data_IF_568523197846
#
_entry.id   IF_568523197846
#
_cell.length_a   1.000
_cell.length_b   1.000
_cell.length_c   1.000
_cell.angle_alpha   90.00
_cell.angle_beta   90.00
_cell.angle_gamma   90.00
#
_symmetry.space_group_name_H-M   'P 1'
#
loop_
_entity.id
_entity.type
_entity.pdbx_description
1 polymer ?
#
# COMPACT_ATOMS: atom_id res chain seq x y z
N UNK A 1 4.51 9.37 18.69
CA UNK A 1 2.94 9.39 19.10
C UNK A 1 2.34 10.27 19.79
N UNK A 2 2.68 9.40 21.28
CA UNK A 2 1.78 10.14 22.14
C UNK A 2 2.49 11.40 22.63
N UNK A 3 3.86 11.58 22.50
CA UNK A 3 4.79 12.66 22.83
C UNK A 3 4.36 13.30 21.68
N UNK A 4 4.50 13.28 20.46
CA UNK A 4 3.89 14.35 19.05
C UNK A 4 2.23 14.96 19.46
N UNK A 5 1.41 14.01 20.54
CA UNK A 5 -0.14 14.78 20.65
C UNK A 5 0.40 15.47 21.92
N UNK A 6 0.97 15.47 22.81
CA UNK A 6 1.08 16.20 23.97
C UNK A 6 2.38 17.47 23.91
N UNK A 7 3.14 17.26 22.98
CA UNK A 7 3.84 18.48 22.55
C UNK A 7 2.89 19.69 21.70
N UNK A 8 1.84 19.36 20.61
CA UNK A 8 0.91 19.12 20.21
C UNK A 8 -0.64 19.74 21.03
N UNK A 9 -0.98 19.63 22.33
CA UNK A 9 -1.70 20.14 23.20
C UNK A 9 -0.75 21.50 24.22
N UNK A 10 0.36 21.35 24.23
CA UNK A 10 0.99 22.62 24.80
C UNK A 10 1.09 23.65 23.41
N UNK A 11 1.58 23.43 22.41
CA UNK A 11 1.73 24.54 21.57
C UNK A 11 0.02 24.82 21.60
N UNK A 12 -1.16 24.34 21.55
CA UNK A 12 -1.89 24.71 21.21
C UNK A 12 -2.85 24.83 22.28
N UNK A 13 -2.34 25.41 23.58
CA UNK A 13 -2.94 25.93 24.52
C UNK A 13 -2.10 27.66 24.71
N UNK A 14 -1.36 27.87 23.80
CA UNK A 14 -0.77 28.89 23.42
C UNK A 14 0.83 29.38 24.30
N UNK A 15 1.15 28.66 25.12
CA UNK A 15 2.87 28.38 25.57
C UNK A 15 3.37 28.21 24.49
N UNK A 16 4.47 29.23 24.19
CA UNK A 16 5.03 29.27 22.47
C UNK A 16 5.81 27.88 22.53
N UNK A 17 5.35 27.42 21.78
CA UNK A 17 6.14 25.79 21.47
C UNK A 17 7.83 26.33 21.28
N UNK A 18 8.26 26.17 22.89
CA UNK A 18 9.53 26.41 23.44
C UNK A 18 10.42 27.00 24.12
N UNK A 19 9.25 27.65 24.50
CA UNK A 19 9.51 28.96 26.14
C UNK A 19 8.93 28.04 27.33
N UNK A 20 8.13 27.10 27.24
CA UNK A 20 7.63 25.88 28.84
C UNK A 20 8.50 25.00 28.71
N UNK A 21 8.91 24.73 29.94
CA UNK A 21 10.54 23.67 29.89
C UNK A 21 9.13 22.28 29.84
N UNK A 22 8.11 22.11 29.73
CA UNK A 22 7.47 20.79 29.40
C UNK A 22 7.59 20.84 28.05
N UNK A 23 7.34 21.66 27.13
CA UNK A 23 7.87 21.71 25.72
C UNK A 23 9.08 20.87 25.53
N UNK A 24 10.08 21.52 25.65
CA UNK A 24 11.57 21.29 25.45
C UNK A 24 11.98 19.71 26.16
N UNK A 25 11.40 18.94 27.39
CA UNK A 25 11.08 18.12 28.10
C UNK A 25 10.51 16.97 27.16
N UNK A 26 9.23 17.27 26.22
CA UNK A 26 9.05 16.34 24.94
C UNK A 26 9.95 16.61 24.52
N UNK A 27 10.44 17.50 24.07
CA UNK A 27 11.36 17.70 22.68
C UNK A 27 12.77 16.60 22.82
N UNK A 28 13.38 16.37 23.77
CA UNK A 28 14.38 16.01 24.39
C UNK A 28 13.89 14.47 24.21
N UNK A 29 12.91 14.38 25.34
CA UNK A 29 12.58 12.54 25.03
C UNK A 29 12.19 11.88 24.00
N UNK A 30 11.29 13.33 22.69
CA UNK A 30 11.46 12.67 21.77
C UNK A 30 12.48 12.31 20.57
N UNK A 31 13.95 13.45 20.99
CA UNK A 31 14.72 12.57 20.33
C UNK A 31 15.94 11.68 20.83
N UNK A 32 15.97 11.26 22.05
CA UNK A 32 16.36 10.07 22.66
C UNK A 32 15.57 8.91 22.26
N UNK A 33 14.22 9.28 22.06
CA UNK A 33 13.46 7.86 21.73
C UNK A 33 13.99 7.50 20.23
N UNK A 34 14.02 8.68 19.02
CA UNK A 34 14.07 8.59 17.62
C UNK A 34 14.95 7.82 17.68
N UNK A 35 16.34 7.96 18.61
CA UNK A 35 17.64 7.53 18.16
C UNK A 35 17.45 5.75 18.46
N UNK A 36 16.50 4.90 19.86
CA UNK A 36 16.22 3.85 19.85
C UNK A 36 15.64 3.18 18.64
N UNK A 37 14.59 4.53 18.30
CA UNK A 37 13.43 3.91 17.56
C UNK A 37 14.08 3.48 16.26
N UNK A 38 15.16 4.32 15.75
CA UNK A 38 15.94 3.88 14.17
C UNK A 38 16.26 2.22 14.06
N UNK A 39 16.85 2.14 14.75
CA UNK A 39 17.16 0.63 14.88
C UNK A 39 16.22 -0.60 14.89
N UNK A 40 14.82 -0.20 15.57
CA UNK A 40 13.47 -0.69 15.37
C UNK A 40 12.97 -0.48 13.97
N UNK A 41 12.71 0.33 13.40
CA UNK A 41 12.19 0.78 12.23
C UNK A 41 12.74 0.18 11.38
N UNK A 42 14.64 0.27 11.03
CA UNK A 42 15.22 -0.82 10.34
C UNK A 42 14.98 -2.15 9.62
N UNK A 43 14.60 -2.84 11.28
CA UNK A 43 14.54 -3.87 11.15
C UNK A 43 12.94 -4.04 10.59
N UNK A 44 11.52 -3.76 11.13
CA UNK A 44 10.77 -3.79 10.99
C UNK A 44 9.94 -3.09 9.14
N UNK A 45 10.78 -2.48 8.30
CA UNK A 45 10.54 -1.71 7.76
C UNK A 45 9.44 -2.04 6.73
N UNK A 46 9.56 -3.83 6.51
CA UNK A 46 8.51 -4.62 5.58
C UNK A 46 7.07 -5.22 6.18
N UNK A 47 6.84 -4.69 7.18
CA UNK A 47 5.96 -4.89 8.14
C UNK A 47 4.71 -4.43 7.51
N UNK A 48 3.75 -4.76 7.37
CA UNK A 48 2.48 -3.86 7.16
C UNK A 48 2.53 -2.97 8.06
N UNK A 49 2.74 -2.88 9.58
CA UNK A 49 2.06 -1.44 10.47
C UNK A 49 3.16 -1.11 10.22
N UNK A 50 4.55 -1.13 10.21
CA UNK A 50 5.65 -0.24 9.18
C UNK A 50 4.98 0.88 8.14
N UNK A 51 3.89 -0.11 7.16
CA UNK A 51 3.59 1.00 6.22
C UNK A 51 2.54 1.70 6.83
N UNK A 52 1.45 1.33 7.22
CA UNK A 52 0.37 1.83 8.17
C UNK A 52 0.67 3.34 8.70
N UNK A 53 2.21 3.25 9.83
CA UNK A 53 2.10 4.02 10.78
C UNK A 53 3.17 5.27 10.16
N UNK A 54 3.92 5.06 9.00
CA UNK A 54 5.02 5.55 8.24
C UNK A 54 4.44 6.94 8.13
N UNK A 55 3.41 7.28 7.09
CA UNK A 55 3.00 8.87 7.36
C UNK A 55 2.63 9.38 8.61
N UNK A 56 2.11 8.90 9.43
CA UNK A 56 2.17 9.30 10.86
C UNK A 56 3.63 9.51 12.03
N UNK A 57 3.94 9.27 11.31
CA UNK A 57 5.89 9.21 11.61
C UNK A 57 6.32 9.84 11.30
N UNK A 58 6.55 10.58 9.61
CA UNK A 58 6.38 11.56 8.91
C UNK A 58 6.11 12.88 9.72
N UNK A 59 4.69 12.80 9.79
CA UNK A 59 4.28 14.08 10.09
C UNK A 59 4.27 14.33 11.44
N UNK A 60 4.94 13.32 12.50
CA UNK A 60 5.69 13.90 14.25
C UNK A 60 7.06 14.36 13.96
N UNK A 61 7.69 13.87 12.70
CA UNK A 61 9.15 14.28 12.42
C UNK A 61 9.25 15.82 12.18
N UNK A 62 8.45 16.08 10.93
CA UNK A 62 8.37 17.33 10.80
C UNK A 62 7.60 18.45 11.81
N UNK A 63 6.46 17.94 12.78
CA UNK A 63 6.65 18.78 13.92
C UNK A 63 7.63 19.20 14.52
N UNK A 64 8.40 17.77 14.70
CA UNK A 64 9.45 18.56 15.58
C UNK A 64 10.87 19.02 14.79
N UNK A 65 10.62 19.32 13.53
CA UNK A 65 11.84 20.11 13.04
C UNK A 65 12.86 19.19 12.17
N UNK A 66 12.13 17.72 12.13
CA UNK A 66 13.05 16.61 11.66
C UNK A 66 13.29 16.07 10.43
N UNK A 67 12.70 17.22 9.85
CA UNK A 67 12.49 16.94 8.18
C UNK A 67 13.89 16.38 7.44
N UNK A 68 14.96 17.04 7.47
CA UNK A 68 16.23 16.20 6.75
C UNK A 68 16.81 15.06 7.95
N UNK A 69 15.96 14.62 8.51
CA UNK A 69 16.77 13.19 9.70
C UNK A 69 16.98 12.56 8.74
N UNK A 70 17.97 11.14 8.88
CA UNK A 70 18.10 9.98 7.71
C UNK A 70 16.97 9.10 7.86
N UNK A 71 16.15 9.11 8.77
CA UNK A 71 15.31 7.77 8.95
C UNK A 71 13.66 8.68 8.27
N UNK A 72 13.44 10.26 8.47
CA UNK A 72 12.14 10.90 7.86
C UNK A 72 12.43 10.33 6.04
N UNK A 73 14.07 11.03 5.81
CA UNK A 73 14.30 10.76 4.22
C UNK A 73 14.01 9.07 3.70
N UNK A 74 14.34 8.24 4.94
CA UNK A 74 14.30 6.37 4.35
C UNK A 74 12.63 5.98 4.18
N UNK A 75 12.08 7.03 5.45
CA UNK A 75 10.52 6.66 4.78
C UNK A 75 9.91 7.39 3.89
N UNK A 76 10.22 8.42 3.72
CA UNK A 76 9.44 9.58 2.27
C UNK A 76 10.08 8.33 1.00
N UNK A 77 11.04 8.27 1.13
CA UNK A 77 12.08 6.71 0.31
C UNK A 77 11.09 5.55 -0.21
N UNK A 78 10.42 4.85 0.73
CA UNK A 78 9.91 4.04 1.02
C UNK A 78 8.16 3.99 0.52
N UNK A 79 7.34 5.31 1.02
CA UNK A 79 6.45 5.67 0.74
C UNK A 79 6.35 5.99 -0.71
N UNK A 80 7.38 6.96 -1.27
CA UNK A 80 7.04 7.34 -2.85
C UNK A 80 7.58 6.01 -3.86
N UNK A 81 8.37 4.89 -3.33
CA UNK A 81 8.50 3.73 -4.00
C UNK A 81 6.93 2.91 -3.92
N UNK A 82 6.65 2.77 -2.51
CA UNK A 82 5.12 2.37 -2.30
C UNK A 82 4.01 3.01 -3.14
N UNK A 83 3.85 4.42 -3.85
CA UNK A 83 3.11 4.57 -4.40
C UNK A 83 3.76 4.38 -5.57
N UNK A 84 4.67 4.66 -6.13
CA UNK A 84 5.06 3.88 -7.54
C UNK A 84 4.82 2.46 -8.35
N UNK A 85 4.85 2.06 -7.24
CA UNK A 85 4.48 0.21 -7.46
C UNK A 85 3.19 0.09 -6.88
N UNK A 86 2.09 1.21 -6.82
CA UNK A 86 0.72 1.18 -6.33
C UNK A 86 0.14 1.83 -7.86
N UNK A 87 1.00 2.70 -8.74
CA UNK A 87 0.60 2.71 -9.84
C UNK A 87 0.19 2.09 -10.79
N UNK A 88 -1.00 1.18 -11.61
CA UNK A 88 -1.01 0.63 -12.65
C UNK A 88 -0.65 0.93 -13.52
N UNK A 89 0.77 -0.23 -14.20
CA UNK A 89 1.31 0.23 -15.31
C UNK A 89 0.43 0.30 -16.61
N UNK A 90 -0.57 0.69 -16.24
CA UNK A 90 -1.42 0.71 -17.40
C UNK A 90 -0.67 2.09 -18.67
N UNK A 91 0.02 2.83 -18.38
CA UNK A 91 0.54 3.94 -18.95
C UNK A 91 1.69 4.45 -19.76
N UNK A 92 2.44 2.71 -20.05
CA UNK A 92 4.23 2.89 -21.05
C UNK A 92 3.93 2.08 -22.04
N UNK A 93 2.91 1.40 -22.43
CA UNK A 93 2.60 0.01 -23.84
C UNK A 93 2.67 1.09 -25.03
N UNK A 94 2.45 2.36 -25.44
CA UNK A 94 1.93 2.65 -26.95
C UNK A 94 2.78 3.87 -27.14
N UNK A 95 3.90 3.84 -27.25
CA UNK A 95 5.01 5.01 -27.56
C UNK A 95 5.81 4.90 -28.44
N UNK A 96 5.66 3.30 -29.02
CA UNK A 96 6.73 2.81 -30.32
C UNK A 96 6.08 1.88 -31.18
N UNK A 97 5.03 1.60 -31.61
CA UNK A 97 4.61 0.84 -32.93
C UNK A 97 3.24 2.26 -33.55
N UNK A 98 3.82 2.98 -34.64
CA UNK A 98 2.98 3.55 -35.48
C UNK A 98 3.45 2.30 -36.71
N UNK A 99 2.29 1.74 -37.10
CA UNK A 99 2.04 0.37 -38.32
C UNK A 99 0.93 -0.24 -37.95
N UNK A 100 0.51 0.01 -38.71
CA UNK A 100 -1.24 -0.76 -39.44
C UNK A 100 -2.19 -0.91 -38.48
N UNK A 101 -3.35 -0.14 -38.53
CA UNK A 101 -5.06 -0.51 -38.16
C UNK A 101 -5.31 -1.79 -39.11
N UNK A 102 -4.91 -2.62 -37.96
CA UNK A 102 -6.42 -3.65 -38.39
C UNK A 102 -7.43 -3.53 -37.64
N UNK A 103 -8.38 -3.44 -37.61
CA UNK A 103 -9.68 -3.22 -36.39
C UNK A 103 -9.95 -4.94 -36.30
N UNK A 104 -9.10 -4.81 -35.17
CA UNK A 104 -9.49 -5.99 -34.05
C UNK A 104 -10.57 -6.02 -33.25
N UNK A 105 -11.56 -5.53 -33.32
CA UNK A 105 -12.44 -6.31 -31.73
C UNK A 105 -12.17 -7.21 -31.20
N UNK A 106 -11.22 -6.43 -30.20
CA UNK A 106 -10.26 -7.49 -29.13
C UNK A 106 -11.77 -7.64 -28.33
N UNK A 107 -12.56 -8.41 -28.11
CA UNK A 107 -13.27 -9.16 -27.36
C UNK A 107 -11.87 -9.55 -26.33
N UNK A 108 -12.63 -9.11 -24.74
CA UNK A 108 -10.99 -8.47 -23.94
C UNK A 108 -10.96 -10.38 -23.85
N UNK A 109 -10.17 -10.87 -23.11
CA UNK A 109 -9.52 -12.63 -22.95
C UNK A 109 -10.19 -12.22 -21.32
N UNK A 110 -10.50 -11.31 -20.61
CA UNK A 110 -10.85 -11.83 -19.69
C UNK A 110 -12.63 -11.54 -19.30
N UNK A 111 -13.42 -11.26 -20.45
CA UNK A 111 -14.63 -11.36 -20.71
C UNK A 111 -15.00 -12.55 -21.00
N UNK A 112 -16.06 -13.21 -20.17
CA UNK A 112 -16.42 -14.68 -20.41
C UNK A 112 -17.53 -14.33 -21.98
N UNK A 113 -17.00 -14.93 -23.02
CA UNK A 113 -17.74 -14.91 -23.98
C UNK A 113 -19.39 -15.56 -23.96
N UNK A 114 -18.95 -16.72 -23.14
CA UNK A 114 -20.20 -17.19 -22.72
C UNK A 114 -20.48 -17.58 -21.05
N UNK A 115 -21.39 -17.47 -20.37
CA UNK A 115 -21.54 -17.17 -18.95
C UNK A 115 -21.71 -19.38 -18.44
N UNK A 116 -20.66 -19.67 -18.93
CA UNK A 116 -20.44 -20.70 -18.20
C UNK A 116 -20.75 -21.33 -16.04
N UNK A 117 -21.49 -21.67 -15.65
CA UNK A 117 -21.27 -21.66 -14.16
C UNK A 117 -21.27 -23.39 -14.12
N UNK A 118 -20.63 -23.73 -13.31
CA UNK A 118 -20.10 -24.81 -12.87
C UNK A 118 -20.94 -25.59 -12.17
N UNK A 119 -20.80 -26.94 -11.89
CA UNK A 119 -21.88 -28.05 -11.18
C UNK A 119 -21.80 -27.49 -9.62
N UNK A 120 -20.46 -27.31 -9.14
CA UNK A 120 -20.07 -27.08 -7.94
C UNK A 120 -20.42 -25.46 -7.24
N UNK A 121 -21.11 -24.44 -8.28
CA UNK A 121 -21.15 -23.25 -7.93
C UNK A 121 -22.62 -23.01 -7.80
N UNK A 122 -22.95 -22.70 -6.40
CA UNK A 122 -24.55 -22.19 -6.69
C UNK A 122 -24.90 -20.78 -7.37
N UNK A 123 -26.33 -21.35 -7.81
CA UNK A 123 -26.85 -20.07 -8.64
C UNK A 123 -26.79 -18.81 -8.09
N UNK A 124 -26.82 -17.85 -8.00
CA UNK A 124 -26.00 -16.59 -7.91
C UNK A 124 -24.65 -16.32 -7.34
N UNK A 125 -23.67 -17.04 -7.08
CA UNK A 125 -22.04 -16.46 -7.25
C UNK A 125 -21.78 -15.45 -7.27
N UNK A 126 -21.31 -14.49 -6.49
CA UNK A 126 -21.04 -13.14 -7.24
C UNK A 126 -19.61 -12.97 -7.88
N UNK A 127 -19.87 -12.48 -8.78
CA UNK A 127 -18.42 -12.81 -10.13
C UNK A 127 -17.75 -11.22 -9.73
N UNK A 128 -16.73 -11.70 -9.22
CA UNK A 128 -15.75 -10.52 -8.96
C UNK A 128 -15.32 -10.08 -10.20
N UNK A 129 -15.06 -8.40 -10.53
CA UNK A 129 -14.07 -7.91 -11.64
C UNK A 129 -13.10 -8.05 -11.24
N UNK A 130 -12.07 -8.17 -12.52
CA UNK A 130 -10.64 -8.50 -12.21
C UNK A 130 -9.94 -7.19 -12.09
N UNK A 131 -10.95 -5.67 -12.60
CA UNK A 131 -10.59 -4.56 -11.41
C UNK A 131 -10.87 -4.30 -10.34
N UNK A 132 -11.08 -5.27 -9.17
CA UNK A 132 -11.62 -5.49 -7.91
C UNK A 132 -10.29 -6.11 -7.38
N UNK A 133 -9.17 -6.91 -7.98
CA UNK A 133 -8.21 -7.86 -7.66
C UNK A 133 -7.33 -7.06 -7.07
N UNK A 134 -6.23 -7.43 -5.72
CA UNK A 134 -5.60 -6.89 -5.50
C UNK A 134 -3.76 -7.20 -6.04
N UNK A 135 -3.18 -5.87 -6.77
CA UNK A 135 -2.17 -5.22 -7.38
C UNK A 135 -0.69 -6.82 -7.74
N UNK A 136 -0.98 -7.71 -6.77
CA UNK A 136 -0.10 -8.88 -6.55
C UNK A 136 -0.71 -10.17 -6.96
N UNK A 137 -1.89 -10.14 -6.91
CA UNK A 137 -2.85 -11.11 -7.76
C UNK A 137 -2.70 -11.63 -8.92
N UNK A 138 -2.86 -12.92 -9.09
CA UNK A 138 -2.97 -13.69 -10.37
C UNK A 138 -4.00 -13.63 -11.47
N UNK A 139 -3.98 -12.72 -12.40
CA UNK A 139 -5.15 -12.11 -13.27
C UNK A 139 -5.51 -13.96 -14.42
N UNK A 140 -6.14 -14.75 -13.33
CA UNK A 140 -6.50 -15.73 -14.28
C UNK A 140 -7.59 -15.35 -15.07
N UNK A 141 -7.54 -15.97 -16.11
CA UNK A 141 -9.00 -16.01 -17.24
C UNK A 141 -10.29 -16.70 -16.59
N UNK A 142 -11.37 -16.11 -16.38
CA UNK A 142 -12.99 -16.44 -16.23
C UNK A 142 -12.88 -18.13 -16.35
N UNK A 143 -12.12 -18.61 -17.93
CA UNK A 143 -12.20 -20.07 -17.98
C UNK A 143 -11.84 -21.42 -17.25
N UNK A 144 -10.13 -20.44 -16.69
CA UNK A 144 -9.34 -21.00 -16.00
C UNK A 144 -9.17 -21.17 -14.45
N UNK A 145 -10.54 -20.47 -13.76
CA UNK A 145 -10.62 -20.18 -12.26
C UNK A 145 -10.70 -20.73 -11.28
N UNK A 146 -10.98 -22.11 -12.23
CA UNK A 146 -11.04 -23.17 -10.44
C UNK A 146 -12.96 -23.27 -10.11
N UNK A 147 -13.04 -22.01 -9.35
CA UNK A 147 -14.24 -21.28 -8.81
C UNK A 147 -14.66 -19.84 -8.36
N UNK A 148 -15.23 -19.35 -8.38
CA UNK A 148 -15.72 -17.77 -8.46
C UNK A 148 -15.28 -17.38 -7.21
N UNK A 149 -15.46 -18.49 -6.13
CA UNK A 149 -14.91 -17.85 -4.52
C UNK A 149 -13.68 -17.73 -4.54
N UNK A 150 -12.75 -18.51 -5.57
CA UNK A 150 -11.45 -18.00 -5.56
C UNK A 150 -10.98 -16.59 -6.20
N UNK A 151 -11.81 -16.59 -7.00
CA UNK A 151 -11.73 -14.93 -7.29
C UNK A 151 -12.01 -13.81 -6.59
N UNK A 152 -12.41 -14.07 -4.95
CA UNK A 152 -12.66 -12.75 -4.46
C UNK A 152 -11.23 -11.89 -3.74
N UNK A 153 -11.61 -10.69 -3.66
CA UNK A 153 -10.06 -10.30 -3.42
C UNK A 153 -9.19 -10.50 -2.31
N UNK A 154 -9.96 -11.45 -1.30
CA UNK A 154 -9.20 -11.65 -0.26
C UNK A 154 -8.75 -12.75 -0.18
N UNK A 155 -9.02 -13.48 -0.93
CA UNK A 155 -9.00 -15.21 -1.46
C UNK A 155 -7.92 -15.17 -2.92
N UNK A 156 -7.95 -14.44 -3.03
CA UNK A 156 -7.31 -14.33 -4.92
C UNK A 156 -5.49 -14.99 -4.18
N UNK A 157 -5.37 -15.81 -4.98
CA UNK A 157 -4.17 -16.09 -5.37
C UNK A 157 -3.18 -15.16 -5.90
N UNK A 158 -1.99 -14.96 -5.27
CA UNK A 158 -1.00 -14.81 -5.69
C UNK A 158 0.09 -15.01 -6.14
N UNK A 159 1.04 -14.56 -6.97
CA UNK A 159 2.08 -15.30 -7.86
C UNK A 159 3.13 -15.88 -6.52
N UNK A 160 3.40 -15.44 -5.40
CA UNK A 160 4.16 -16.37 -4.13
C UNK A 160 3.35 -17.62 -3.80
N UNK A 161 2.00 -17.11 -3.41
CA UNK A 161 0.91 -18.30 -3.28
C UNK A 161 0.77 -19.49 -4.36
N UNK A 162 1.16 -19.24 -5.56
CA UNK A 162 1.16 -20.11 -6.69
C UNK A 162 2.14 -21.10 -6.76
N UNK A 163 3.19 -20.89 -5.82
CA UNK A 163 4.39 -21.43 -5.65
C UNK A 163 4.29 -22.76 -4.72
N UNK A 164 3.27 -22.29 -3.74
CA UNK A 164 2.77 -23.44 -2.78
C UNK A 164 1.59 -24.31 -2.57
N UNK A 165 0.72 -23.45 -2.97
CA UNK A 165 -0.43 -23.46 -3.34
C UNK A 165 -1.03 -23.91 -4.94
N UNK A 166 -2.09 -24.31 -4.91
CA UNK A 166 -2.38 -24.77 -6.87
C UNK A 166 -3.52 -23.99 -6.35
N UNK A 167 -4.38 -23.22 -5.91
CA UNK A 167 -5.61 -23.02 -6.23
C UNK A 167 -5.51 -21.73 -5.06
#
# INVERSE_FOLDING_TARGET
MKLHLAHKNIVDRGDRGGASKEARAIEHEFKRNLDTFRAVFTLSQQTSAAKLYSGRIIGAMRHFGLEEDPLALQIQRMMGRAALRKQPTTATRNLFFKGVSMNQKKESPFQPSDEYMLSSELAGVAKTRVEDLPANALKIPPTHRGHWVLRDPDLALTREGRRFDAW
#
